data_IF_415586175340
#
_entry.id   IF_415586175340
#
_cell.length_a   1.000
_cell.length_b   1.000
_cell.length_c   1.000
_cell.angle_alpha   90.00
_cell.angle_beta   90.00
_cell.angle_gamma   90.00
#
_symmetry.space_group_name_H-M   'P 1'
#
loop_
_entity.id
_entity.type
_entity.pdbx_description
1 polymer ?
#
# COMPACT_ATOMS: atom_id res chain seq x y z
N UNK A 1 27.46 62.44 33.38
CA UNK A 1 29.11 62.64 33.41
C UNK A 1 29.52 62.12 32.08
N UNK A 2 29.54 63.21 31.31
CA UNK A 2 31.00 64.61 31.38
C UNK A 2 31.57 64.59 29.50
N UNK A 3 30.93 65.26 29.11
CA UNK A 3 31.58 66.78 28.33
C UNK A 3 33.06 66.15 28.28
N UNK A 4 33.54 66.82 26.94
CA UNK A 4 34.03 68.13 26.40
C UNK A 4 34.21 68.40 25.00
N UNK A 5 33.65 68.97 23.74
CA UNK A 5 34.25 70.47 23.67
C UNK A 5 35.36 69.79 22.83
N UNK A 6 34.80 70.64 21.49
CA UNK A 6 35.55 72.05 20.82
C UNK A 6 36.58 72.09 20.54
N UNK A 7 37.16 72.32 19.19
CA UNK A 7 37.45 73.61 18.49
C UNK A 7 37.95 74.25 17.23
N UNK A 8 37.26 75.37 17.06
CA UNK A 8 37.64 75.83 15.41
C UNK A 8 39.04 76.31 15.34
N UNK A 9 39.28 76.44 14.18
CA UNK A 9 40.14 77.57 13.76
C UNK A 9 39.74 77.69 12.24
N UNK A 10 39.37 79.24 12.44
CA UNK A 10 39.31 79.72 11.09
C UNK A 10 40.83 80.24 10.55
N UNK A 11 40.44 81.41 9.15
CA UNK A 11 41.87 82.28 8.94
C UNK A 11 42.25 81.76 7.73
N UNK A 12 42.47 82.19 7.04
CA UNK A 12 41.95 83.88 6.29
C UNK A 12 41.91 83.57 4.51
N UNK A 13 41.55 84.17 3.83
CA UNK A 13 41.71 85.19 2.47
C UNK A 13 42.98 86.24 2.23
N UNK A 14 43.91 86.12 1.03
CA UNK A 14 43.34 87.26 0.30
C UNK A 14 42.86 87.33 -1.13
N UNK A 15 42.43 87.84 -1.70
CA UNK A 15 42.05 88.70 -2.60
C UNK A 15 43.52 88.80 -4.33
N UNK A 16 42.83 88.37 -5.25
CA UNK A 16 43.84 88.65 -6.00
C UNK A 16 42.82 88.98 -7.49
N UNK A 17 42.63 89.78 -8.81
CA UNK A 17 41.99 90.24 -9.64
C UNK A 17 41.62 89.04 -11.46
N UNK A 18 40.83 89.98 -12.08
CA UNK A 18 40.08 88.60 -12.47
C UNK A 18 40.82 88.44 -13.90
N UNK A 19 41.04 87.62 -14.50
CA UNK A 19 41.16 87.62 -16.43
C UNK A 19 40.46 86.78 -17.20
N UNK A 20 39.72 87.52 -17.98
CA UNK A 20 38.67 87.04 -18.89
C UNK A 20 39.14 86.00 -19.50
N UNK A 21 39.27 84.93 -19.89
CA UNK A 21 39.05 84.39 -20.91
C UNK A 21 38.00 83.56 -21.41
N UNK A 22 36.75 84.07 -22.63
CA UNK A 22 35.93 83.57 -23.61
C UNK A 22 36.94 82.86 -24.14
N UNK A 23 36.53 81.68 -23.71
CA UNK A 23 36.43 80.12 -24.53
C UNK A 23 35.22 79.83 -25.24
N UNK A 24 35.51 80.11 -26.73
CA UNK A 24 34.31 80.27 -27.71
C UNK A 24 33.55 78.28 -27.66
N UNK A 25 32.99 77.95 -27.07
CA UNK A 25 32.28 76.79 -27.12
C UNK A 25 31.65 75.91 -28.20
N UNK A 26 33.03 75.57 -29.24
CA UNK A 26 33.08 74.83 -30.17
C UNK A 26 31.82 73.70 -30.19
N UNK A 27 31.15 73.34 -31.11
CA UNK A 27 30.39 72.13 -30.95
C UNK A 27 31.14 70.87 -30.57
N UNK A 28 30.76 70.64 -29.76
CA UNK A 28 31.60 69.16 -29.70
C UNK A 28 31.06 68.12 -30.03
N UNK A 29 31.17 67.61 -31.44
CA UNK A 29 30.76 66.26 -32.28
C UNK A 29 30.57 65.19 -31.63
N UNK A 30 29.03 64.85 -30.86
CA UNK A 30 29.02 63.65 -30.00
C UNK A 30 29.59 62.49 -31.08
N UNK A 31 30.86 61.55 -30.16
CA UNK A 31 30.94 60.32 -31.13
C UNK A 31 30.00 59.63 -31.28
N UNK A 32 29.75 59.55 -32.95
CA UNK A 32 28.88 58.81 -33.66
C UNK A 32 29.07 56.55 -32.81
N UNK A 33 28.44 56.73 -31.91
CA UNK A 33 28.63 54.96 -31.79
C UNK A 33 28.48 54.21 -32.79
N UNK A 34 29.54 53.92 -33.39
CA UNK A 34 29.25 52.97 -34.66
C UNK A 34 28.43 51.27 -33.56
N UNK A 35 27.36 51.25 -34.03
CA UNK A 35 26.81 50.36 -33.23
C UNK A 35 27.57 48.82 -33.93
N UNK A 36 28.74 48.29 -33.00
CA UNK A 36 29.45 47.21 -33.94
C UNK A 36 28.44 46.05 -34.27
N UNK A 37 28.16 46.08 -35.04
CA UNK A 37 26.47 44.82 -35.62
C UNK A 37 27.00 43.74 -35.31
N UNK A 38 28.39 43.04 -35.83
CA UNK A 38 28.94 41.61 -35.88
C UNK A 38 28.65 40.83 -34.18
N UNK A 39 29.38 41.77 -33.00
CA UNK A 39 29.19 41.40 -31.90
C UNK A 39 27.61 41.10 -31.34
N UNK A 40 26.62 42.10 -31.82
CA UNK A 40 25.00 41.51 -31.80
C UNK A 40 24.74 40.82 -32.42
N UNK A 41 25.13 40.51 -33.90
CA UNK A 41 25.06 39.12 -34.73
C UNK A 41 25.10 37.55 -33.67
N UNK A 42 26.24 37.62 -33.18
CA UNK A 42 27.19 36.44 -32.67
C UNK A 42 25.70 36.59 -31.37
N UNK A 43 25.68 37.53 -30.36
CA UNK A 43 25.17 37.46 -29.21
C UNK A 43 23.53 37.29 -29.25
N UNK A 44 22.56 37.28 -30.05
CA UNK A 44 21.67 37.45 -29.94
C UNK A 44 21.00 36.51 -30.68
N UNK A 45 21.55 35.22 -31.48
CA UNK A 45 21.00 33.95 -31.79
C UNK A 45 21.62 33.18 -30.38
N UNK A 46 22.48 33.29 -29.73
CA UNK A 46 23.49 32.89 -28.91
C UNK A 46 22.21 32.35 -27.19
N UNK A 47 21.81 34.37 -27.35
CA UNK A 47 21.13 34.27 -26.56
C UNK A 47 19.79 33.44 -26.72
N UNK A 48 19.30 33.74 -27.83
CA UNK A 48 17.96 33.05 -28.61
C UNK A 48 18.19 31.12 -27.69
N UNK A 49 19.48 30.77 -28.36
CA UNK A 49 19.15 29.44 -28.00
C UNK A 49 19.35 29.45 -26.25
N UNK A 50 20.32 29.97 -25.60
CA UNK A 50 20.06 29.74 -24.01
C UNK A 50 18.50 29.93 -23.69
N UNK A 51 17.96 30.82 -24.31
CA UNK A 51 16.55 30.94 -23.87
C UNK A 51 15.81 29.69 -24.13
N UNK A 52 16.14 29.29 -25.16
CA UNK A 52 15.41 27.95 -25.78
C UNK A 52 15.98 27.06 -24.94
N UNK A 53 17.21 26.46 -24.49
CA UNK A 53 17.29 25.97 -23.71
C UNK A 53 16.96 25.93 -22.14
N UNK A 54 16.92 27.00 -21.72
CA UNK A 54 16.45 27.47 -20.60
C UNK A 54 15.04 27.00 -20.33
N UNK A 55 14.10 27.39 -21.32
CA UNK A 55 12.61 27.11 -21.92
C UNK A 55 12.75 25.38 -21.72
N UNK A 56 12.81 24.89 -22.66
CA UNK A 56 13.27 22.84 -22.54
C UNK A 56 13.58 22.27 -21.18
N UNK A 57 14.85 22.87 -20.59
CA UNK A 57 14.74 22.43 -19.53
C UNK A 57 13.88 22.77 -17.92
N UNK A 58 13.40 24.02 -18.37
CA UNK A 58 11.98 24.32 -17.52
C UNK A 58 11.26 23.23 -17.68
N UNK A 59 10.54 23.11 -18.93
CA UNK A 59 9.69 22.15 -19.26
C UNK A 59 9.76 20.70 -18.76
N UNK A 60 11.18 19.94 -18.83
CA UNK A 60 11.74 18.89 -18.44
C UNK A 60 11.92 18.62 -17.09
N UNK A 61 12.13 19.77 -16.20
CA UNK A 61 12.45 19.47 -14.81
C UNK A 61 11.60 20.41 -13.90
N UNK A 62 10.18 20.97 -14.24
CA UNK A 62 9.32 21.63 -13.61
C UNK A 62 8.41 21.05 -13.56
N UNK A 63 7.65 20.82 -14.53
CA UNK A 63 6.21 19.93 -14.98
C UNK A 63 6.39 18.70 -14.74
N UNK A 64 7.11 17.56 -14.11
CA UNK A 64 6.93 16.29 -13.79
C UNK A 64 6.35 16.60 -12.17
N UNK A 65 5.33 15.95 -11.52
CA UNK A 65 4.95 16.32 -9.93
C UNK A 65 5.90 15.38 -9.27
N UNK A 66 6.35 15.90 -8.28
CA UNK A 66 6.66 14.64 -7.63
C UNK A 66 6.57 15.43 -5.86
N UNK A 67 6.87 14.26 -5.36
CA UNK A 67 6.64 14.49 -3.74
C UNK A 67 7.70 14.19 -2.91
N UNK A 68 7.92 14.39 -1.71
CA UNK A 68 9.17 13.93 -0.84
C UNK A 68 8.40 12.94 -0.28
N UNK A 69 7.23 13.08 -0.07
CA UNK A 69 6.00 12.38 1.15
C UNK A 69 5.61 10.98 0.60
N UNK A 70 6.72 10.02 0.43
CA UNK A 70 6.36 8.91 -0.25
C UNK A 70 6.43 7.42 0.77
N UNK A 71 5.88 6.47 0.99
CA UNK A 71 6.12 5.72 2.20
C UNK A 71 5.75 4.62 1.20
N UNK A 72 6.73 3.36 1.57
CA UNK A 72 6.82 1.99 0.86
C UNK A 72 5.50 1.13 1.70
N UNK A 73 5.15 0.73 1.13
CA UNK A 73 3.69 -0.71 1.71
C UNK A 73 4.05 -2.02 1.31
N UNK A 74 3.30 -2.46 2.21
CA UNK A 74 3.35 -4.13 1.92
C UNK A 74 1.71 -4.51 2.56
N UNK A 75 1.39 -5.70 1.81
CA UNK A 75 0.46 -6.55 2.50
C UNK A 75 0.67 -7.52 3.71
N UNK A 76 0.55 -7.05 4.65
CA UNK A 76 0.96 -7.94 5.85
C UNK A 76 -0.27 -9.09 6.17
N UNK A 77 -0.11 -10.19 6.00
CA UNK A 77 -1.01 -11.50 6.12
C UNK A 77 -1.15 -11.95 7.89
N UNK A 78 -1.79 -11.82 8.47
CA UNK A 78 -2.04 -11.87 9.89
C UNK A 78 -2.91 -13.02 9.71
N UNK A 79 -1.66 -14.34 10.46
CA UNK A 79 -2.46 -16.08 10.75
C UNK A 79 -3.01 -15.82 11.99
N UNK A 80 -4.28 -16.10 12.16
CA UNK A 80 -5.18 -15.98 13.39
C UNK A 80 -5.13 -18.07 13.36
N UNK A 81 -5.03 -18.81 14.39
CA UNK A 81 -5.51 -19.79 14.40
C UNK A 81 -6.76 -20.45 14.48
N UNK A 82 -7.39 -21.62 13.66
CA UNK A 82 -8.35 -21.71 13.65
C UNK A 82 -9.54 -22.59 14.40
N UNK A 83 -8.26 -23.46 14.91
CA UNK A 83 -9.00 -24.07 16.04
C UNK A 83 -7.89 -23.81 17.29
N UNK A 84 -8.82 -23.82 18.63
CA UNK A 84 -7.38 -23.61 19.75
C UNK A 84 -6.41 -25.04 20.41
N UNK A 85 -5.14 -24.24 20.84
CA UNK A 85 -4.99 -26.04 21.64
C UNK A 85 -3.51 -25.10 21.98
N UNK A 86 -2.24 -26.41 22.55
CA UNK A 86 -1.38 -25.86 22.75
C UNK A 86 -0.40 -25.81 21.39
N UNK A 87 1.02 -25.16 21.29
CA UNK A 87 1.40 -25.11 20.06
C UNK A 87 2.48 -25.72 20.53
N UNK A 88 2.62 -27.21 19.64
CA UNK A 88 3.83 -28.34 20.02
C UNK A 88 4.93 -28.03 19.10
N UNK A 89 4.66 -27.40 18.15
CA UNK A 89 5.63 -26.78 16.80
C UNK A 89 6.51 -25.68 16.30
N UNK A 90 7.25 -25.30 16.45
CA UNK A 90 7.08 -23.51 15.56
C UNK A 90 8.73 -23.59 14.81
N UNK A 91 8.34 -24.08 13.85
CA UNK A 91 9.69 -24.41 12.93
C UNK A 91 10.43 -23.00 12.31
N UNK A 92 9.13 -21.85 12.43
CA UNK A 92 9.75 -20.66 12.04
C UNK A 92 10.29 -20.11 13.19
N UNK A 93 11.14 -18.86 12.76
CA UNK A 93 11.69 -17.63 13.78
C UNK A 93 11.28 -16.15 13.01
N UNK A 94 11.73 -15.51 13.74
CA UNK A 94 11.16 -13.99 13.21
C UNK A 94 12.31 -13.20 12.02
N UNK A 95 11.53 -12.94 11.43
CA UNK A 95 12.34 -12.26 10.16
C UNK A 95 13.22 -13.48 9.22
N UNK A 96 12.36 -14.46 9.35
CA UNK A 96 12.68 -15.65 8.74
C UNK A 96 11.92 -15.94 6.73
N UNK A 97 12.80 -15.78 5.93
CA UNK A 97 11.82 -16.28 4.29
C UNK A 97 11.37 -17.58 4.86
N UNK A 98 9.79 -17.33 3.76
CA UNK A 98 8.76 -18.74 4.11
C UNK A 98 8.14 -18.42 2.66
N UNK A 99 8.09 -19.86 2.30
CA UNK A 99 7.49 -19.86 1.06
C UNK A 99 5.81 -20.30 1.46
N UNK A 100 4.99 -19.94 0.30
CA UNK A 100 3.66 -20.49 0.52
C UNK A 100 3.10 -22.03 0.79
N UNK A 101 3.03 -22.13 1.73
CA UNK A 101 2.60 -23.72 2.47
C UNK A 101 3.06 -23.89 3.15
N UNK A 102 4.43 -22.99 3.09
CA UNK A 102 5.75 -23.79 4.62
C UNK A 102 4.64 -23.92 5.68
N UNK A 103 5.37 -24.45 6.60
CA UNK A 103 4.70 -24.60 7.74
C UNK A 103 5.10 -23.57 8.56
N UNK A 104 4.18 -23.01 9.50
CA UNK A 104 4.53 -21.81 10.70
C UNK A 104 4.43 -22.33 11.90
N UNK A 105 3.16 -23.26 12.20
CA UNK A 105 3.38 -23.78 13.58
C UNK A 105 2.46 -24.98 13.42
N UNK A 106 2.84 -26.03 14.66
CA UNK A 106 1.31 -26.95 14.76
C UNK A 106 0.84 -26.83 16.39
N UNK A 107 -0.37 -26.60 16.00
CA UNK A 107 -1.29 -27.09 17.46
C UNK A 107 -1.69 -28.55 17.71
N UNK A 108 -1.35 -29.14 18.95
CA UNK A 108 -0.97 -30.42 19.71
C UNK A 108 -2.48 -31.20 18.84
N UNK A 109 -2.24 -31.68 17.68
CA UNK A 109 -3.50 -32.76 16.53
C UNK A 109 -3.86 -33.97 17.93
N UNK A 110 -3.65 -34.06 18.95
CA UNK A 110 -4.39 -35.58 19.40
C UNK A 110 -5.54 -35.67 19.86
N UNK A 111 -6.11 -34.78 20.16
CA UNK A 111 -7.68 -34.48 20.27
C UNK A 111 -8.30 -34.76 19.44
N UNK A 112 -7.72 -33.75 18.43
CA UNK A 112 -8.56 -33.58 16.76
C UNK A 112 -8.23 -35.16 16.09
N UNK A 113 -7.34 -36.13 16.28
CA UNK A 113 -6.87 -37.12 15.86
C UNK A 113 -8.20 -38.09 16.65
N UNK A 114 -8.16 -37.93 17.91
CA UNK A 114 -8.70 -38.53 18.48
C UNK A 114 -10.25 -38.54 17.80
N UNK A 115 -10.69 -37.03 17.73
CA UNK A 115 -12.14 -37.09 17.53
C UNK A 115 -12.46 -37.47 15.59
N UNK A 116 -11.40 -37.34 14.85
CA UNK A 116 -11.30 -38.25 13.67
C UNK A 116 -11.32 -39.62 13.65
N UNK A 117 -10.61 -40.50 14.62
CA UNK A 117 -11.49 -41.87 14.68
C UNK A 117 -12.17 -41.77 15.10
N UNK A 118 -13.13 -41.24 16.44
CA UNK A 118 -14.47 -41.42 16.78
C UNK A 118 -15.57 -41.39 15.82
N UNK A 119 -14.97 -40.30 14.99
CA UNK A 119 -16.40 -39.86 13.75
C UNK A 119 -16.79 -40.94 12.96
N UNK A 120 -15.05 -41.38 12.37
CA UNK A 120 -15.12 -42.75 11.34
C UNK A 120 -15.70 -43.77 12.06
N UNK A 121 -15.35 -44.14 13.20
CA UNK A 121 -16.14 -45.53 13.51
C UNK A 121 -17.96 -45.03 13.54
N UNK A 122 -18.32 -43.44 13.78
CA UNK A 122 -19.73 -43.41 13.68
C UNK A 122 -20.11 -43.43 12.45
N UNK A 123 -19.74 -43.14 11.60
CA UNK A 123 -19.40 -43.82 10.09
C UNK A 123 -20.13 -45.16 9.95
N UNK A 124 -18.95 -46.23 10.08
CA UNK A 124 -19.09 -47.48 10.07
C UNK A 124 -20.23 -47.98 10.37
N UNK A 125 -20.59 -47.42 11.40
CA UNK A 125 -22.30 -47.78 12.08
C UNK A 125 -23.76 -47.06 11.75
N UNK A 126 -23.39 -46.21 11.14
CA UNK A 126 -24.65 -45.31 10.38
C UNK A 126 -24.37 -46.07 8.90
N UNK A 127 -23.67 -46.59 8.26
CA UNK A 127 -23.37 -46.72 7.26
C UNK A 127 -24.43 -48.47 7.16
N UNK A 128 -23.50 -49.44 8.13
CA UNK A 128 -23.88 -50.34 8.55
C UNK A 128 -25.67 -50.42 8.67
N UNK A 129 -26.15 -49.59 9.27
CA UNK A 129 -27.55 -49.21 9.90
C UNK A 129 -28.75 -48.70 8.65
N UNK A 130 -27.98 -47.95 7.83
CA UNK A 130 -28.88 -47.41 6.34
C UNK A 130 -28.49 -48.72 5.39
N UNK A 131 -27.39 -49.80 5.13
CA UNK A 131 -27.70 -50.83 4.68
C UNK A 131 -28.51 -51.94 4.81
N UNK A 132 -28.61 -52.12 6.26
CA UNK A 132 -29.81 -52.64 6.80
C UNK A 132 -30.86 -52.41 6.69
N UNK A 133 -31.12 -51.04 6.44
CA UNK A 133 -32.72 -50.20 6.34
C UNK A 133 -33.33 -50.87 5.13
N UNK A 134 -31.52 -50.41 3.89
CA UNK A 134 -32.39 -50.33 2.39
C UNK A 134 -32.46 -52.04 2.30
N UNK A 135 -32.11 -52.94 3.09
CA UNK A 135 -31.93 -53.92 2.16
C UNK A 135 -33.88 -54.52 3.12
N UNK A 136 -33.74 -54.19 4.33
CA UNK A 136 -35.58 -54.69 4.92
C UNK A 136 -36.41 -53.99 4.35
N UNK A 137 -36.09 -52.87 3.39
CA UNK A 137 -37.11 -51.83 3.25
C UNK A 137 -37.50 -52.68 1.60
N UNK A 138 -36.55 -53.17 0.94
CA UNK A 138 -36.48 -53.95 -0.19
C UNK A 138 -37.15 -55.04 -0.45
N UNK A 139 -36.49 -56.01 0.71
CA UNK A 139 -37.61 -57.10 0.93
C UNK A 139 -38.81 -56.94 1.35
N UNK A 140 -39.56 -56.10 2.21
CA UNK A 140 -40.58 -55.49 2.24
C UNK A 140 -41.44 -54.90 1.33
N UNK A 141 -41.41 -54.13 0.27
CA UNK A 141 -41.36 -53.96 -1.37
C UNK A 141 -42.02 -55.00 -2.11
N UNK A 142 -40.98 -56.22 -2.11
CA UNK A 142 -40.85 -57.51 -2.81
C UNK A 142 -42.30 -58.57 -2.24
N UNK A 143 -42.49 -58.36 -1.18
CA UNK A 143 -43.22 -59.32 -0.80
C UNK A 143 -45.09 -58.78 -1.29
N UNK A 144 -45.96 -60.02 -1.39
CA UNK A 144 -47.06 -59.50 -1.79
C UNK A 144 -48.27 -58.54 -1.08
N UNK A 145 -49.39 -58.18 -1.33
CA UNK A 145 -49.95 -57.46 -0.63
C UNK A 145 -51.08 -58.23 0.52
N UNK A 146 -50.78 -59.57 0.26
CA UNK A 146 -51.34 -60.44 1.39
C UNK A 146 -50.61 -61.03 2.61
N UNK A 147 -49.28 -60.36 2.31
CA UNK A 147 -48.35 -60.80 3.80
C UNK A 147 -47.88 -59.66 4.21
N UNK A 148 -47.65 -58.26 3.32
CA UNK A 148 -47.50 -56.68 4.32
C UNK A 148 -48.32 -55.56 3.86
N UNK A 149 -48.63 -54.67 4.69
CA UNK A 149 -50.09 -54.02 4.43
C UNK A 149 -48.74 -52.80 3.32
N UNK A 150 -49.92 -51.90 3.52
CA UNK A 150 -48.86 -50.84 1.99
C UNK A 150 -48.65 -49.63 3.39
N UNK A 151 -49.03 -49.87 4.38
CA UNK A 151 -48.58 -48.88 5.36
C UNK A 151 -47.56 -49.21 5.49
N UNK A 152 -46.94 -50.54 6.26
CA UNK A 152 -46.06 -50.89 6.78
C UNK A 152 -44.93 -50.58 5.69
N UNK A 153 -45.18 -51.05 4.37
CA UNK A 153 -44.33 -51.04 2.73
C UNK A 153 -43.92 -49.19 2.77
N UNK A 154 -44.62 -48.09 3.28
CA UNK A 154 -44.10 -46.94 3.52
C UNK A 154 -43.51 -46.76 4.47
N UNK A 155 -44.05 -47.63 5.77
CA UNK A 155 -43.06 -47.21 6.96
C UNK A 155 -41.64 -47.33 6.63
N UNK A 156 -41.45 -48.69 6.27
CA UNK A 156 -40.11 -49.14 6.16
C UNK A 156 -39.59 -48.51 5.19
N UNK A 157 -39.85 -48.42 3.97
CA UNK A 157 -39.00 -47.16 2.91
C UNK A 157 -38.73 -45.89 3.86
N UNK A 158 -39.93 -45.06 4.80
CA UNK A 158 -39.62 -44.12 5.42
C UNK A 158 -38.47 -44.53 5.91
N UNK A 159 -38.16 -45.16 7.17
CA UNK A 159 -37.17 -45.93 7.81
C UNK A 159 -36.18 -45.59 7.05
N UNK A 160 -35.72 -45.87 5.88
CA UNK A 160 -34.62 -46.68 5.32
C UNK A 160 -34.26 -45.04 4.87
N UNK A 161 -35.48 -43.77 4.15
CA UNK A 161 -34.42 -43.00 4.04
C UNK A 161 -34.39 -42.26 5.17
N UNK A 162 -34.30 -42.21 6.83
CA UNK A 162 -34.33 -41.74 7.74
C UNK A 162 -32.98 -41.89 8.51
N UNK A 163 -32.36 -43.68 8.04
CA UNK A 163 -31.40 -43.96 8.72
C UNK A 163 -30.08 -43.78 7.15
N UNK A 164 -30.29 -43.31 6.26
CA UNK A 164 -29.98 -43.07 5.10
C UNK A 164 -29.17 -41.67 5.15
N UNK A 165 -30.13 -40.79 5.80
CA UNK A 165 -30.25 -39.55 6.53
C UNK A 165 -28.91 -39.33 7.74
N UNK A 166 -29.48 -40.38 8.40
CA UNK A 166 -28.46 -40.48 9.62
C UNK A 166 -26.95 -40.94 9.44
N UNK A 167 -26.63 -41.53 8.11
CA UNK A 167 -25.25 -41.70 7.66
C UNK A 167 -24.78 -40.57 6.92
N UNK A 168 -25.93 -39.96 6.29
CA UNK A 168 -24.95 -38.66 5.53
C UNK A 168 -24.63 -37.55 7.04
N UNK A 169 -25.36 -37.44 7.75
CA UNK A 169 -24.95 -36.79 8.78
C UNK A 169 -23.78 -36.94 9.50
N UNK A 170 -23.67 -38.84 9.79
CA UNK A 170 -22.11 -38.89 10.09
C UNK A 170 -20.98 -38.61 9.34
N UNK A 171 -20.98 -38.82 8.39
CA UNK A 171 -20.23 -38.16 7.13
C UNK A 171 -19.71 -36.93 7.24
N UNK A 172 -20.80 -36.29 7.61
CA UNK A 172 -20.71 -34.40 7.48
C UNK A 172 -19.90 -34.19 8.84
N UNK A 173 -20.23 -35.09 9.81
CA UNK A 173 -19.59 -34.41 11.14
C UNK A 173 -17.63 -35.18 11.00
N UNK A 174 -17.65 -36.19 9.95
CA UNK A 174 -16.17 -36.74 9.72
C UNK A 174 -15.60 -35.56 8.97
N UNK A 175 -16.12 -35.37 8.77
CA UNK A 175 -15.17 -34.20 7.45
C UNK A 175 -15.22 -33.09 8.30
N UNK A 176 -16.34 -32.66 8.70
CA UNK A 176 -16.30 -31.37 9.88
C UNK A 176 -14.68 -31.64 11.28
N UNK A 177 -14.53 -32.92 11.64
CA UNK A 177 -13.48 -33.39 12.41
C UNK A 177 -12.12 -33.23 11.46
N UNK A 178 -11.83 -33.82 10.11
CA UNK A 178 -11.18 -33.46 9.29
C UNK A 178 -10.64 -32.38 9.45
N UNK A 179 -11.57 -31.46 8.82
CA UNK A 179 -10.92 -30.09 8.20
C UNK A 179 -10.42 -29.41 10.07
N UNK A 180 -11.12 -29.69 10.85
CA UNK A 180 -10.69 -29.19 12.41
C UNK A 180 -9.34 -29.92 12.36
N UNK A 181 -8.69 -31.03 11.99
CA UNK A 181 -7.46 -31.77 12.19
C UNK A 181 -6.61 -30.79 10.84
N UNK A 182 -6.74 -30.65 9.98
CA UNK A 182 -5.71 -30.20 8.66
C UNK A 182 -5.53 -28.66 9.49
N UNK A 183 -6.61 -27.70 10.07
CA UNK A 183 -6.17 -26.39 10.76
C UNK A 183 -5.48 -26.46 11.95
N UNK A 184 -4.93 -27.37 12.55
CA UNK A 184 -3.60 -27.66 13.32
C UNK A 184 -2.35 -27.79 13.16
N UNK A 185 -2.02 -27.21 11.48
CA UNK A 185 -1.47 -26.78 10.85
C UNK A 185 -1.08 -25.96 10.24
N UNK A 186 -1.05 -24.42 10.76
CA UNK A 186 -1.13 -23.15 9.95
C UNK A 186 0.04 -23.35 9.08
N UNK A 187 -0.68 -22.62 8.23
CA UNK A 187 0.24 -22.91 6.98
C UNK A 187 0.96 -21.20 6.59
N UNK A 188 1.69 -21.07 5.93
CA UNK A 188 1.91 -19.52 4.95
C UNK A 188 0.52 -19.25 3.95
N UNK A 189 0.41 -18.59 3.75
CA UNK A 189 -0.41 -18.48 2.37
C UNK A 189 0.04 -17.86 1.04
N UNK A 190 0.84 -16.95 1.56
CA UNK A 190 2.16 -15.86 1.02
C UNK A 190 3.51 -16.56 0.70
N UNK A 191 3.89 -16.18 -0.35
CA UNK A 191 5.74 -15.61 -0.24
C UNK A 191 6.18 -14.51 0.47
N UNK A 192 7.08 -14.74 1.49
CA UNK A 192 7.31 -13.75 2.13
C UNK A 192 8.09 -14.34 3.52
N UNK A 193 8.30 -12.64 4.67
CA UNK A 193 8.76 -12.58 5.77
C UNK A 193 8.27 -12.79 6.66
N UNK A 194 8.62 -13.80 7.82
CA UNK A 194 7.88 -13.92 9.44
C UNK A 194 8.26 -12.64 10.08
N UNK A 195 7.20 -11.99 10.16
CA UNK A 195 6.94 -10.94 11.07
C UNK A 195 6.35 -10.86 12.54
N UNK A 196 6.18 -10.42 13.52
CA UNK A 196 6.24 -10.11 14.74
C UNK A 196 4.82 -11.48 15.00
N UNK A 197 6.25 -12.17 15.49
CA UNK A 197 5.63 -13.89 15.77
C UNK A 197 5.78 -13.48 17.05
N UNK A 198 4.73 -13.84 17.61
CA UNK A 198 4.29 -13.62 19.14
C UNK A 198 4.13 -15.04 20.00
N UNK A 199 3.60 -15.85 19.03
CA UNK A 199 3.82 -17.19 19.62
C UNK A 199 5.05 -18.00 19.93
N UNK A 200 5.25 -19.05 21.23
CA UNK A 200 6.24 -19.85 21.75
C UNK A 200 5.43 -20.89 21.63
N UNK A 201 6.74 -22.29 21.84
CA UNK A 201 6.39 -23.52 21.97
C UNK A 201 5.77 -23.56 23.40
N UNK A 202 4.81 -24.01 23.21
CA UNK A 202 4.15 -24.12 24.90
C UNK A 202 3.02 -23.28 25.00
N UNK A 203 2.96 -22.26 24.21
CA UNK A 203 1.82 -21.68 24.50
C UNK A 203 0.26 -22.00 24.01
N UNK A 204 -0.72 -21.04 24.65
CA UNK A 204 -2.05 -22.01 24.06
C UNK A 204 -2.63 -20.87 23.32
N UNK A 205 -2.60 -21.45 22.02
CA UNK A 205 -3.22 -20.90 20.77
C UNK A 205 -4.66 -20.84 21.01
N UNK A 206 -5.34 -19.22 21.02
CA UNK A 206 -6.54 -19.15 20.94
C UNK A 206 -7.35 -19.08 19.46
N UNK A 207 -8.55 -19.76 19.26
CA UNK A 207 -9.10 -19.26 17.74
C UNK A 207 -8.99 -17.92 17.46
N UNK A 208 -9.06 -17.22 16.55
CA UNK A 208 -8.69 -15.89 15.95
C UNK A 208 -7.94 -14.43 16.35
N UNK A 209 -6.77 -15.35 17.63
CA UNK A 209 -5.92 -14.56 18.24
C UNK A 209 -5.08 -14.64 17.22
N UNK A 210 -4.09 -13.27 16.93
CA UNK A 210 -3.41 -13.03 15.85
C UNK A 210 -1.76 -13.81 16.35
N UNK A 211 -1.11 -14.62 16.07
CA UNK A 211 0.37 -15.32 16.44
C UNK A 211 1.50 -14.86 15.77
N UNK A 212 1.06 -15.42 14.51
CA UNK A 212 1.96 -14.98 13.09
C UNK A 212 1.68 -14.27 12.66
N UNK A 213 2.39 -12.96 11.60
CA UNK A 213 1.99 -12.29 10.73
C UNK A 213 3.17 -12.26 9.63
N UNK A 214 2.95 -12.45 7.93
CA UNK A 214 3.82 -12.43 7.29
C UNK A 214 3.83 -11.18 5.98
N UNK A 215 4.86 -10.36 6.24
CA UNK A 215 4.98 -9.78 4.86
C UNK A 215 4.83 -10.37 3.69
N UNK A 216 4.26 -10.09 2.68
CA UNK A 216 3.66 -10.55 2.07
C UNK A 216 5.02 -10.26 0.43
N UNK A 217 6.18 -10.62 -0.26
CA UNK A 217 7.10 -10.46 -0.70
C UNK A 217 6.74 -9.80 -1.74
N UNK A 218 5.88 -10.04 -2.64
CA UNK A 218 4.92 -10.08 -3.47
C UNK A 218 4.08 -8.62 -4.02
N UNK A 219 3.88 -8.17 -2.92
CA UNK A 219 2.72 -7.09 -2.97
C UNK A 219 3.50 -5.84 -2.46
N UNK A 220 4.85 -5.07 -2.78
CA UNK A 220 5.41 -4.25 -2.42
C UNK A 220 4.59 -2.72 -3.30
N UNK A 221 4.37 -1.79 -2.52
CA UNK A 221 3.84 -0.47 -3.45
C UNK A 221 4.56 0.46 -2.68
N UNK A 222 4.18 1.90 -3.49
CA UNK A 222 4.86 3.19 -2.76
C UNK A 222 3.56 3.83 -2.79
N UNK A 223 3.13 4.43 -1.68
CA UNK A 223 1.78 5.32 -1.23
C UNK A 223 2.79 6.78 -1.30
N UNK A 224 2.53 7.82 -2.62
CA UNK A 224 3.10 8.93 -2.72
C UNK A 224 1.88 10.07 -2.22
N UNK A 225 2.59 10.80 -1.92
CA UNK A 225 0.92 11.92 -1.50
C UNK A 225 1.24 12.96 -2.06
N UNK A 226 1.30 13.13 -2.83
CA UNK A 226 0.72 14.61 -3.85
C UNK A 226 -0.35 15.29 -3.40
N UNK A 227 0.19 16.69 -3.57
CA UNK A 227 -1.24 18.18 -3.37
C UNK A 227 -1.76 17.94 -4.34
N UNK A 228 -2.94 18.05 -4.33
CA UNK A 228 -4.22 18.00 -5.25
C UNK A 228 -4.00 19.38 -6.51
N UNK A 229 -3.49 20.11 -6.15
CA UNK A 229 -2.70 20.97 -7.45
C UNK A 229 -1.98 20.69 -8.45
N UNK A 230 -0.99 19.78 -8.02
CA UNK A 230 -0.40 18.73 -8.73
C UNK A 230 -0.50 17.22 -9.84
N UNK A 231 -2.40 16.85 -9.61
CA UNK A 231 -2.78 15.67 -9.62
C UNK A 231 -3.14 15.82 -11.29
N UNK A 232 -3.32 16.50 -11.45
CA UNK A 232 -4.39 17.30 -13.05
C UNK A 232 -3.33 16.66 -14.42
N UNK A 233 -1.40 16.57 -14.15
CA UNK A 233 -0.73 15.74 -15.08
C UNK A 233 -0.86 14.47 -15.06
N UNK A 234 -1.36 13.75 -13.92
CA UNK A 234 -0.96 12.68 -13.43
C UNK A 234 -1.94 11.40 -13.60
N UNK A 235 -1.53 10.46 -14.40
CA UNK A 235 -2.86 9.35 -14.86
C UNK A 235 -1.98 8.02 -14.88
N UNK A 236 -3.11 7.25 -14.42
CA UNK A 236 -2.81 5.80 -14.48
C UNK A 236 -1.69 5.06 -15.42
N UNK A 237 -0.70 3.98 -15.57
CA UNK A 237 -0.07 3.81 -16.26
C UNK A 237 1.46 4.49 -16.45
N UNK A 238 1.09 6.10 -15.78
CA UNK A 238 2.67 6.56 -16.05
C UNK A 238 3.79 6.54 -15.40
N UNK A 239 5.05 6.07 -15.74
CA UNK A 239 5.76 5.84 -15.32
C UNK A 239 6.50 7.06 -14.31
N UNK A 240 6.87 5.92 -13.09
CA UNK A 240 7.40 6.13 -11.79
C UNK A 240 8.82 6.07 -11.02
N UNK A 241 9.11 6.70 -10.98
CA UNK A 241 10.71 6.91 -10.26
C UNK A 241 10.39 7.24 -9.18
N UNK A 242 11.01 6.02 -8.42
CA UNK A 242 11.22 5.95 -7.07
C UNK A 242 12.62 6.11 -6.02
N UNK A 243 13.23 7.31 -5.28
CA UNK A 243 13.84 7.03 -4.66
C UNK A 243 14.28 6.94 -3.25
N UNK A 244 14.30 5.67 -2.80
CA UNK A 244 14.49 5.73 -0.96
C UNK A 244 15.13 6.20 -0.49
N UNK A 245 14.86 6.53 0.63
CA UNK A 245 16.03 7.48 1.45
C UNK A 245 16.90 7.10 1.77
N UNK A 246 17.45 5.49 1.94
CA UNK A 246 18.44 4.94 2.34
C UNK A 246 19.62 4.05 1.30
N UNK A 247 18.69 4.39 -0.06
CA UNK A 247 19.57 3.99 -1.05
C UNK A 247 19.49 5.20 -2.21
N UNK A 248 20.77 5.02 -2.91
CA UNK A 248 21.43 5.67 -4.25
C UNK A 248 20.45 5.54 -5.19
N UNK A 249 20.10 3.87 -5.24
CA UNK A 249 19.59 3.45 -6.18
C UNK A 249 18.05 3.90 -6.85
N UNK A 250 17.78 4.07 -8.02
CA UNK A 250 15.91 4.70 -8.20
C UNK A 250 15.13 3.48 -8.27
N UNK A 251 14.34 2.97 -7.91
CA UNK A 251 13.22 1.82 -7.96
C UNK A 251 12.56 2.59 -9.44
N UNK A 252 12.41 1.78 -10.11
CA UNK A 252 11.38 1.89 -11.27
C UNK A 252 10.13 1.23 -10.98
N UNK A 253 9.08 1.92 -11.39
CA UNK A 253 7.57 1.51 -11.38
C UNK A 253 6.38 2.34 -11.76
N UNK A 254 5.48 2.19 -11.51
CA UNK A 254 4.60 2.81 -12.57
C UNK A 254 3.01 3.53 -11.99
N UNK A 255 1.96 4.47 -11.94
CA UNK A 255 1.11 4.88 -11.42
C UNK A 255 -0.04 3.32 -11.64
N UNK A 256 -0.29 3.03 -10.43
CA UNK A 256 -1.37 2.24 -10.65
C UNK A 256 -2.39 2.46 -10.04
N UNK A 257 -2.52 3.64 -9.07
CA UNK A 257 -4.34 3.88 -8.99
C UNK A 257 -3.49 5.54 -8.26
N UNK A 258 -5.14 6.62 -8.26
CA UNK A 258 -4.76 7.48 -7.42
C UNK A 258 -6.40 7.68 -6.49
N UNK A 259 -6.37 7.53 -5.50
CA UNK A 259 -6.79 7.55 -4.19
C UNK A 259 -8.19 8.49 -4.89
N UNK A 260 -9.63 7.62 -4.50
CA UNK A 260 -10.71 8.56 -4.66
C UNK A 260 -11.51 9.22 -3.71
N UNK A 261 -10.23 8.78 -2.62
CA UNK A 261 -11.62 9.50 -1.14
C UNK A 261 -10.01 9.19 -0.22
N UNK A 262 -10.01 11.11 0.66
CA UNK A 262 -9.16 10.63 1.54
C UNK A 262 -9.74 11.10 3.24
N UNK A 263 -9.44 10.78 4.44
CA UNK A 263 -10.33 10.90 5.54
C UNK A 263 -9.55 12.45 5.62
N UNK A 264 -10.48 13.09 5.46
CA UNK A 264 -10.12 14.80 6.49
C UNK A 264 -11.22 15.51 7.76
N UNK A 265 -10.63 16.21 8.12
CA UNK A 265 -11.48 16.73 9.65
C UNK A 265 -12.96 16.72 9.58
N UNK A 266 -13.09 17.52 8.44
CA UNK A 266 -14.72 17.92 8.47
C UNK A 266 -15.68 17.09 7.54
N UNK A 267 -15.18 15.83 7.32
CA UNK A 267 -15.84 14.51 6.79
C UNK A 267 -16.59 13.48 7.27
N UNK A 268 -16.23 13.83 8.77
CA UNK A 268 -16.95 13.02 9.75
C UNK A 268 -18.00 13.38 10.25
N UNK A 269 -19.27 12.50 10.32
CA UNK A 269 -20.11 13.26 10.74
C UNK A 269 -19.97 12.95 12.49
N UNK A 270 -20.85 13.61 13.37
CA UNK A 270 -20.57 13.42 14.51
C UNK A 270 -21.61 12.54 15.08
N UNK A 271 -22.01 11.62 16.25
CA UNK A 271 -22.20 10.72 16.63
C UNK A 271 -23.74 10.63 16.51
N UNK A 272 -24.34 12.00 15.54
CA UNK A 272 -25.92 12.30 15.82
C UNK A 272 -26.18 12.30 14.30
N UNK A 273 -24.94 12.45 13.82
CA UNK A 273 -25.17 12.40 12.26
C UNK A 273 -25.43 13.32 11.55
N UNK A 274 -24.73 15.06 12.33
CA UNK A 274 -24.32 15.71 11.52
C UNK A 274 -23.13 15.68 11.18
N UNK A 275 -22.57 17.19 10.34
CA UNK A 275 -21.91 17.47 9.57
C UNK A 275 -20.85 18.71 10.63
N UNK A 276 -19.82 17.51 10.85
CA UNK A 276 -19.08 18.43 11.60
C UNK A 276 -18.35 19.29 11.34
N UNK A 277 -18.46 20.49 10.73
CA UNK A 277 -17.98 21.37 10.46
C UNK A 277 -17.07 22.77 11.52
N UNK A 278 -15.32 22.15 11.40
CA UNK A 278 -14.78 23.30 12.27
C UNK A 278 -14.41 24.56 11.89
N UNK A 279 -14.78 25.74 12.23
CA UNK A 279 -13.98 27.19 11.46
C UNK A 279 -12.83 27.22 11.05
N UNK A 280 -12.15 27.09 10.06
CA UNK A 280 -11.03 27.34 9.67
C UNK A 280 -10.42 28.44 10.06
N UNK A 281 -9.68 28.88 10.46
CA UNK A 281 -9.08 30.05 10.45
C UNK A 281 -7.54 30.64 10.02
N UNK A 282 -7.68 29.79 8.98
CA UNK A 282 -6.63 30.29 8.17
C UNK A 282 -6.11 30.74 7.40
N UNK A 283 -5.48 31.97 7.17
CA UNK A 283 -4.95 32.55 6.33
C UNK A 283 -4.66 32.20 4.70
N UNK A 284 -4.27 30.86 5.31
CA UNK A 284 -3.84 30.38 3.49
C UNK A 284 -4.23 28.38 3.82
N UNK A 285 -5.04 28.39 2.97
CA UNK A 285 -5.76 27.33 2.78
C UNK A 285 -5.02 26.40 1.96
N UNK A 286 -3.71 24.98 3.00
CA UNK A 286 -3.54 24.14 2.30
C UNK A 286 -4.28 23.32 1.88
N UNK A 287 -3.35 23.04 0.39
CA UNK A 287 -3.92 22.17 -0.78
C UNK A 287 -4.15 20.39 0.62
N UNK A 288 -4.72 19.80 0.08
CA UNK A 288 -4.91 18.45 0.41
C UNK A 288 -4.30 17.84 -0.32
N UNK A 289 -3.83 16.72 0.61
CA UNK A 289 -2.74 15.37 -0.04
C UNK A 289 -3.21 14.28 -0.87
N UNK A 290 -3.20 13.68 -2.01
CA UNK A 290 -3.97 12.52 -2.21
C UNK A 290 -2.73 11.95 -2.18
N UNK A 291 -3.35 10.60 -1.99
CA UNK A 291 -2.62 9.23 -2.35
C UNK A 291 -2.46 9.05 -3.41
N UNK A 292 -1.30 8.45 -4.24
CA UNK A 292 -0.99 7.81 -5.34
C UNK A 292 -0.32 7.00 -5.50
N UNK A 293 -0.78 5.59 -5.75
CA UNK A 293 -0.31 4.30 -5.50
C UNK A 293 0.65 4.09 -7.01
N UNK A 294 1.98 4.05 -6.73
CA UNK A 294 2.97 3.37 -7.47
C UNK A 294 3.43 1.97 -7.42
N UNK A 295 3.16 1.07 -8.60
CA UNK A 295 3.46 -0.09 -8.29
C UNK A 295 4.74 0.00 -8.78
N UNK A 296 6.16 -1.45 -7.87
CA UNK A 296 6.92 -1.41 -8.24
C UNK A 296 6.99 -2.69 -9.43
N UNK A 297 7.99 -1.94 -10.49
CA UNK A 297 7.84 -2.92 -12.01
C UNK A 297 9.18 -3.82 -11.52
N UNK A 298 10.63 -2.84 -10.75
CA UNK A 298 11.95 -3.55 -10.82
C UNK A 298 12.75 -2.68 -9.99
N UNK A 299 13.30 -3.64 -8.51
CA UNK A 299 14.01 -3.81 -7.65
C UNK A 299 15.40 -3.76 -7.93
N UNK A 300 16.24 -2.72 -7.94
CA UNK A 300 17.70 -2.64 -8.42
C UNK A 300 18.12 -3.72 -7.39
N UNK A 301 19.17 -4.38 -7.82
CA UNK A 301 20.20 -5.31 -7.08
C UNK A 301 20.60 -4.17 -5.78
N UNK A 302 20.77 -5.42 -4.68
CA UNK A 302 21.07 -4.61 -3.22
C UNK A 302 20.08 -3.95 -2.26
N UNK A 303 19.12 -3.10 -3.20
CA UNK A 303 17.65 -2.63 -2.71
C UNK A 303 16.97 -3.57 -1.95
N UNK A 304 17.18 -3.64 -0.41
CA UNK A 304 15.88 -4.09 0.48
C UNK A 304 14.50 -3.20 1.00
N UNK A 305 13.63 -3.93 0.37
CA UNK A 305 12.50 -3.00 0.52
C UNK A 305 11.91 -3.66 2.28
N UNK A 306 11.31 -2.76 2.46
CA UNK A 306 10.62 -2.52 4.08
C UNK A 306 9.40 -1.74 4.14
N UNK A 307 8.76 -2.36 5.02
CA UNK A 307 7.74 -1.06 5.25
C UNK A 307 7.28 -0.72 5.57
N UNK A 308 7.22 1.14 5.66
CA UNK A 308 7.35 2.02 6.13
C UNK A 308 8.23 2.93 5.79
N UNK A 309 9.56 2.38 4.34
CA UNK A 309 10.86 3.37 4.32
C UNK A 309 9.61 4.59 3.67
N UNK A 310 10.69 5.55 3.87
CA UNK A 310 10.40 7.20 3.30
C UNK A 310 10.77 6.92 2.01
N UNK A 311 10.08 7.81 0.72
CA UNK A 311 10.73 7.39 -0.69
C UNK A 311 10.29 9.12 -1.01
N UNK A 312 10.92 9.12 -1.69
CA UNK A 312 10.74 10.50 -3.28
C UNK A 312 10.06 9.67 -4.18
N UNK A 313 9.32 10.45 -4.82
CA UNK A 313 8.62 9.82 -6.05
C UNK A 313 7.98 11.17 -6.97
N UNK A 314 8.32 10.73 -8.26
CA UNK A 314 8.03 11.59 -9.43
C UNK A 314 7.81 10.53 -10.38
N UNK A 315 7.02 11.24 -10.72
CA UNK A 315 6.03 10.87 -11.94
C UNK A 315 6.41 11.18 -13.33
N UNK A 316 6.52 10.61 -14.05
CA UNK A 316 6.92 11.16 -15.43
C UNK A 316 5.60 11.16 -16.34
N UNK A 317 4.91 12.35 -16.89
CA UNK A 317 3.65 11.91 -17.15
C UNK A 317 3.81 12.08 -18.98
N UNK A 318 3.47 11.34 -19.71
CA UNK A 318 3.62 10.56 -20.76
C UNK A 318 3.12 12.20 -21.76
N UNK A 319 3.56 12.56 -22.71
CA UNK A 319 2.93 13.67 -23.62
C UNK A 319 1.65 12.66 -24.26
N UNK A 320 0.90 14.31 -23.69
CA UNK A 320 -0.76 13.98 -24.08
C UNK A 320 -0.60 13.91 -25.95
N UNK A 321 -0.87 12.77 -26.12
CA UNK A 321 -1.41 12.77 -27.46
C UNK A 321 -3.16 13.53 -27.70
N UNK A 322 -2.73 14.82 -28.34
CA UNK A 322 -3.66 15.45 -28.45
C UNK A 322 -4.88 14.19 -29.32
N UNK A 323 -5.91 14.36 -28.51
CA UNK A 323 -7.17 13.23 -29.09
C UNK A 323 -7.92 14.15 -29.78
N UNK A 324 -7.76 14.14 -31.24
CA UNK A 324 -8.30 15.33 -32.03
C UNK A 324 -9.79 14.98 -32.26
#
# INVERSE_FOLDING_TARGET
MSEVQTKSKKEARPDGPPHAWSAELAPGALPRRRLRVIPLLITLPTLALAAILCLAMWDLYMVAPWTRDGTVRVYVVKKAPEVAGRIVELPVKDNQFVHKGDLLMVIDPTDYKIAVNLNEAAVQQAEANAQNGERESKRRQELTTLAVTVEEKQTYASSAVAVQAQHQQAVAKLEQARVNLQRTEIRSPVNGWVTNLLAQLGDYANVGQNEISVVDADSFWVDGYFEETNLEPIRVGDPASVKLMGYSQIVRGHVDSIARGINVANAQPNGQGLANVNPIFTWVRLAQRIPVRVHIDQVPEGVVLSAGMTATVQIDPRPQQLAK
#
